data_IF_626217951970
#
_entry.id   IF_626217951970
#
_cell.length_a   1.000
_cell.length_b   1.000
_cell.length_c   1.000
_cell.angle_alpha   90.00
_cell.angle_beta   90.00
_cell.angle_gamma   90.00
#
_symmetry.space_group_name_H-M   'P 1'
#
loop_
_entity.id
_entity.type
_entity.pdbx_description
1 polymer ?
#
# COMPACT_ATOMS: atom_id res chain seq x y z
N UNK A 1 -1.90 62.90 22.06
CA UNK A 1 -2.65 63.13 22.83
C UNK A 1 -3.96 62.29 22.90
N UNK A 2 -4.39 61.77 23.86
CA UNK A 2 -5.55 60.80 24.52
C UNK A 2 -6.76 60.57 23.75
N UNK A 3 -7.31 60.09 23.25
CA UNK A 3 -8.61 59.81 23.74
C UNK A 3 -8.75 58.37 24.28
N UNK A 4 -9.41 57.62 25.34
CA UNK A 4 -10.31 56.53 25.67
C UNK A 4 -11.67 56.85 25.41
N UNK A 5 -12.46 55.48 25.02
CA UNK A 5 -14.05 55.21 25.67
C UNK A 5 -14.23 53.88 25.13
N UNK A 6 -14.78 53.30 25.70
CA UNK A 6 -15.48 52.33 27.05
C UNK A 6 -16.84 52.56 26.75
N UNK A 7 -17.33 51.98 26.94
CA UNK A 7 -19.14 51.45 27.02
C UNK A 7 -19.66 50.60 25.61
N UNK A 8 -20.68 49.89 25.74
CA UNK A 8 -21.17 49.30 26.98
C UNK A 8 -22.23 47.89 26.31
N UNK A 9 -21.92 47.21 27.14
CA UNK A 9 -23.33 46.10 26.67
C UNK A 9 -24.62 46.35 26.81
N UNK A 10 -25.20 45.34 26.33
CA UNK A 10 -26.86 45.66 26.85
C UNK A 10 -27.38 44.15 25.98
N UNK A 11 -28.22 43.28 26.71
CA UNK A 11 -28.72 42.24 25.99
C UNK A 11 -30.59 42.94 26.10
N UNK A 12 -31.17 42.14 25.42
CA UNK A 12 -32.51 42.35 25.22
C UNK A 12 -33.06 40.98 24.64
N UNK A 13 -33.80 40.56 25.60
CA UNK A 13 -34.36 39.25 24.75
C UNK A 13 -36.10 39.70 24.74
N UNK A 14 -36.42 39.00 23.79
CA UNK A 14 -37.99 39.18 23.32
C UNK A 14 -38.53 37.82 22.47
N UNK A 15 -39.23 37.03 23.74
CA UNK A 15 -40.06 35.93 23.11
C UNK A 15 -40.94 36.62 22.20
N UNK A 16 -41.54 35.27 21.38
CA UNK A 16 -42.71 35.43 20.95
C UNK A 16 -43.05 34.07 20.48
N UNK A 17 -43.58 33.03 21.42
CA UNK A 17 -44.85 31.89 20.89
C UNK A 17 -45.57 32.05 19.86
N UNK A 18 -45.57 31.24 18.83
CA UNK A 18 -46.83 31.03 17.80
C UNK A 18 -47.04 29.90 17.72
N UNK A 19 -48.61 29.41 18.18
CA UNK A 19 -48.69 27.76 17.67
C UNK A 19 -49.63 27.18 16.69
N UNK A 20 -49.61 25.85 16.34
CA UNK A 20 -50.53 25.26 15.38
C UNK A 20 -49.68 25.01 13.95
N UNK A 21 -49.84 23.85 13.17
CA UNK A 21 -50.59 22.77 13.83
C UNK A 21 -50.08 21.75 12.38
N UNK A 22 -50.14 20.12 12.30
CA UNK A 22 -50.54 19.53 11.72
C UNK A 22 -48.96 18.99 10.50
N UNK A 23 -48.28 18.41 10.28
CA UNK A 23 -47.40 17.68 9.01
C UNK A 23 -46.31 16.16 9.92
N UNK A 24 -47.43 15.10 9.94
CA UNK A 24 -47.28 13.57 9.17
C UNK A 24 -46.00 13.14 9.59
N UNK A 25 -45.31 12.30 10.37
CA UNK A 25 -45.11 10.58 10.34
C UNK A 25 -44.03 10.47 9.68
N UNK A 26 -43.10 10.00 10.45
CA UNK A 26 -42.44 9.17 10.43
C UNK A 26 -41.18 8.95 9.73
N UNK A 27 -40.63 7.88 10.58
CA UNK A 27 -38.82 7.76 10.66
C UNK A 27 -37.49 8.55 10.25
N UNK A 28 -37.56 9.16 12.04
CA UNK A 28 -35.93 8.97 12.39
C UNK A 28 -35.22 7.85 12.19
N UNK A 29 -34.52 7.49 11.01
CA UNK A 29 -33.74 6.42 10.74
C UNK A 29 -32.51 6.59 11.61
N UNK A 30 -32.69 5.96 12.95
CA UNK A 30 -31.27 5.57 13.35
C UNK A 30 -30.40 5.58 12.67
N UNK A 31 -29.33 5.47 12.27
CA UNK A 31 -27.90 5.33 11.65
C UNK A 31 -27.33 4.69 13.08
N UNK A 32 -27.43 3.18 12.38
CA UNK A 32 -26.90 2.28 13.04
C UNK A 32 -25.40 2.55 13.18
N UNK A 33 -24.75 2.29 14.36
CA UNK A 33 -23.35 2.61 14.70
C UNK A 33 -22.55 1.96 13.48
N UNK A 34 -21.95 2.61 12.98
CA UNK A 34 -21.05 2.06 11.94
C UNK A 34 -20.00 1.03 12.83
N UNK A 35 -20.45 -0.22 12.16
CA UNK A 35 -19.23 -1.01 12.72
C UNK A 35 -18.06 -0.59 13.16
N UNK A 36 -17.50 0.01 14.45
CA UNK A 36 -16.32 0.04 14.64
C UNK A 36 -15.16 -0.75 14.22
N UNK A 37 -14.58 -0.82 13.11
CA UNK A 37 -13.17 -1.83 12.83
C UNK A 37 -12.65 -2.08 13.71
N UNK A 38 -12.14 -3.17 14.48
CA UNK A 38 -11.38 -3.10 15.35
C UNK A 38 -9.99 -2.87 15.00
N UNK A 39 -9.39 -2.44 15.71
CA UNK A 39 -7.99 -2.13 15.63
C UNK A 39 -7.27 -3.12 14.96
N UNK A 40 -6.78 -3.43 13.94
CA UNK A 40 -5.71 -4.70 13.49
C UNK A 40 -4.98 -5.29 14.42
N UNK A 41 -5.21 -6.30 15.25
CA UNK A 41 -4.56 -6.74 16.62
C UNK A 41 -3.03 -6.98 16.19
N UNK A 42 -2.57 -7.49 14.99
CA UNK A 42 -1.32 -7.81 14.58
C UNK A 42 -0.02 -6.33 15.49
N UNK A 43 0.37 -6.57 16.25
CA UNK A 43 1.48 -5.78 16.66
C UNK A 43 2.87 -6.98 16.62
N UNK A 44 3.00 -7.97 15.98
CA UNK A 44 4.47 -8.54 16.03
C UNK A 44 4.54 -8.69 14.76
N UNK A 45 5.54 -8.53 14.03
CA UNK A 45 6.53 -8.94 12.96
C UNK A 45 6.26 -10.65 12.70
N UNK A 46 5.64 -10.82 11.31
CA UNK A 46 6.09 -11.86 10.88
C UNK A 46 7.27 -12.26 10.44
N UNK A 47 7.63 -13.26 10.04
CA UNK A 47 9.11 -13.90 10.43
C UNK A 47 8.84 -14.71 8.84
N UNK A 48 10.22 -14.10 8.07
CA UNK A 48 10.42 -14.66 7.35
C UNK A 48 10.93 -15.95 6.92
N UNK A 49 10.18 -17.30 6.27
CA UNK A 49 10.41 -18.71 6.47
C UNK A 49 11.31 -19.24 5.16
N UNK A 50 12.48 -19.46 4.62
CA UNK A 50 13.22 -20.35 4.21
C UNK A 50 13.35 -19.10 3.20
N UNK A 51 13.64 -17.60 3.00
CA UNK A 51 14.28 -16.54 2.52
C UNK A 51 14.98 -15.63 3.21
N UNK A 52 15.67 -14.79 2.17
CA UNK A 52 16.64 -14.03 2.76
C UNK A 52 16.43 -11.96 1.62
N UNK A 53 15.85 -12.47 0.81
CA UNK A 53 15.89 -11.47 -0.08
C UNK A 53 14.83 -11.58 -1.31
N UNK A 54 14.36 -10.53 -1.15
CA UNK A 54 13.07 -10.04 -2.23
C UNK A 54 13.94 -9.23 -3.38
N UNK A 55 14.24 -9.29 -4.26
CA UNK A 55 14.92 -8.28 -5.64
C UNK A 55 13.36 -8.27 -6.71
N UNK A 56 13.56 -6.78 -7.32
CA UNK A 56 12.84 -6.54 -8.06
C UNK A 56 13.23 -5.36 -8.72
N UNK A 57 12.85 -5.70 -10.45
CA UNK A 57 13.20 -4.51 -11.17
C UNK A 57 11.63 -3.60 -11.36
N UNK A 58 11.86 -2.28 -11.16
CA UNK A 58 10.72 -1.37 -11.71
C UNK A 58 11.36 -0.02 -12.00
N UNK A 59 10.99 0.11 -13.42
CA UNK A 59 11.44 1.55 -13.92
C UNK A 59 12.51 2.00 -14.21
N UNK A 60 13.70 0.80 -14.51
CA UNK A 60 14.82 0.89 -14.47
C UNK A 60 15.79 0.89 -13.16
N UNK A 61 15.10 0.76 -11.99
CA UNK A 61 15.86 0.52 -10.58
C UNK A 61 15.23 -0.79 -10.05
N UNK A 62 16.14 -1.38 -9.68
CA UNK A 62 16.28 -2.41 -8.49
C UNK A 62 16.53 -1.90 -7.07
N UNK A 63 14.85 -2.99 -6.59
CA UNK A 63 14.47 -2.61 -5.13
C UNK A 63 14.97 -3.95 -4.69
N UNK A 64 15.74 -3.56 -3.53
CA UNK A 64 15.65 -4.91 -2.63
C UNK A 64 14.89 -4.82 -1.72
N UNK A 65 14.28 -6.33 -0.87
CA UNK A 65 13.93 -5.49 0.17
C UNK A 65 14.08 -7.14 1.29
N UNK A 66 14.83 -6.71 2.66
CA UNK A 66 15.47 -7.70 3.29
C UNK A 66 13.97 -8.53 4.11
N UNK A 67 14.67 -9.51 4.88
CA UNK A 67 13.59 -9.79 6.12
C UNK A 67 13.62 -9.13 7.29
N UNK A 68 14.00 -7.75 7.24
CA UNK A 68 13.74 -7.05 8.65
C UNK A 68 12.56 -5.69 7.73
N UNK A 69 12.07 -6.15 6.73
CA UNK A 69 11.30 -5.23 6.13
C UNK A 69 11.90 -3.64 5.41
N UNK A 70 13.02 -3.75 5.15
CA UNK A 70 13.70 -2.77 4.97
C UNK A 70 13.86 -3.04 3.46
N UNK A 71 13.84 -1.75 2.71
CA UNK A 71 14.13 -1.91 1.34
C UNK A 71 15.20 -0.41 0.95
N UNK A 72 16.32 -1.13 -0.29
CA UNK A 72 17.12 -0.29 -0.83
C UNK A 72 16.60 -0.50 -2.59
N UNK A 73 16.53 0.51 -2.77
CA UNK A 73 16.33 0.51 -4.46
C UNK A 73 17.72 1.39 -4.59
N UNK A 74 18.33 0.83 -5.81
CA UNK A 74 18.98 1.23 -6.61
C UNK A 74 18.89 2.47 -7.75
N UNK A 75 20.13 3.58 -7.91
CA UNK A 75 19.84 4.49 -8.65
C UNK A 75 18.90 4.44 -9.84
N UNK A 76 17.45 5.10 -9.67
CA UNK A 76 16.26 5.20 -10.44
C UNK A 76 16.63 6.20 -11.29
N UNK A 77 15.32 7.39 -11.76
CA UNK A 77 14.96 7.84 -12.33
C UNK A 77 15.41 9.78 -11.73
N UNK A 78 15.42 9.67 -10.73
CA UNK A 78 16.16 10.68 -9.90
C UNK A 78 17.42 10.74 -9.18
N UNK A 79 18.30 9.76 -9.71
CA UNK A 79 20.01 9.94 -10.06
C UNK A 79 20.18 9.34 -8.93
N UNK A 80 19.49 8.94 -7.46
CA UNK A 80 20.06 8.64 -6.24
C UNK A 80 19.73 7.29 -6.12
N UNK A 81 20.26 7.07 -4.67
CA UNK A 81 20.09 5.21 -4.04
C UNK A 81 19.05 6.22 -3.11
N UNK A 82 18.08 5.49 -3.25
CA UNK A 82 16.90 5.25 -1.39
C UNK A 82 16.85 4.07 -0.72
N UNK A 83 16.09 4.62 0.55
CA UNK A 83 16.73 3.66 1.54
C UNK A 83 14.78 4.07 2.33
N UNK A 84 14.36 2.76 2.71
CA UNK A 84 13.30 2.76 3.59
C UNK A 84 12.70 1.80 4.23
N UNK A 85 11.76 1.33 4.78
CA UNK A 85 10.90 0.68 6.01
C UNK A 85 9.51 0.28 5.46
N UNK A 86 8.71 -1.04 5.23
CA UNK A 86 7.55 -1.20 4.71
C UNK A 86 6.88 -1.13 6.41
N UNK A 87 5.91 -0.30 6.40
CA UNK A 87 4.80 -0.32 7.57
C UNK A 87 4.26 -1.93 7.87
N UNK A 88 4.58 -2.28 9.26
CA UNK A 88 4.58 -3.48 9.92
C UNK A 88 3.21 -4.12 9.35
N UNK A 89 2.29 -4.00 8.68
CA UNK A 89 1.05 -4.31 8.36
C UNK A 89 1.33 -4.97 6.85
N UNK A 90 2.09 -3.91 6.17
CA UNK A 90 2.02 -4.55 4.32
C UNK A 90 3.51 -5.64 4.37
N UNK A 91 4.28 -5.50 5.55
CA UNK A 91 5.31 -6.50 6.13
C UNK A 91 4.93 -7.64 6.27
N UNK A 92 3.66 -7.91 6.91
CA UNK A 92 3.19 -9.07 7.82
C UNK A 92 2.71 -9.79 6.62
N UNK A 93 1.85 -8.97 5.60
CA UNK A 93 1.66 -9.76 4.57
C UNK A 93 2.21 -9.73 3.42
N UNK A 94 3.57 -9.15 2.94
CA UNK A 94 4.29 -9.44 1.73
C UNK A 94 4.86 -10.79 2.67
N UNK A 95 5.42 -11.00 4.09
CA UNK A 95 6.04 -12.37 4.22
C UNK A 95 5.30 -13.09 4.39
N UNK A 96 3.99 -13.38 4.19
CA UNK A 96 2.64 -14.66 4.85
C UNK A 96 2.53 -15.15 3.03
N UNK A 97 2.33 -14.29 2.45
CA UNK A 97 2.24 -14.57 1.32
C UNK A 97 3.50 -14.90 0.46
N UNK A 98 4.87 -14.32 1.14
CA UNK A 98 6.07 -14.99 0.25
C UNK A 98 6.19 -16.58 0.76
N UNK A 99 6.04 -16.75 1.62
CA UNK A 99 6.13 -18.25 2.77
C UNK A 99 5.34 -18.65 2.29
N UNK A 100 3.92 -18.65 2.21
CA UNK A 100 3.23 -19.21 0.90
C UNK A 100 3.30 -19.75 -0.54
N UNK A 101 3.79 -18.57 -1.20
CA UNK A 101 4.36 -18.87 -2.81
C UNK A 101 5.84 -19.80 -3.12
N UNK A 102 6.59 -20.05 -1.76
CA UNK A 102 7.67 -20.95 -2.36
C UNK A 102 7.51 -21.94 -1.26
N UNK A 103 6.63 -22.40 -1.00
CA UNK A 103 6.76 -23.60 0.15
C UNK A 103 6.63 -24.72 -0.91
N UNK A 104 5.85 -24.59 -2.28
CA UNK A 104 5.94 -25.75 -3.00
C UNK A 104 6.55 -25.51 -4.38
N UNK A 105 6.93 -26.82 -5.07
CA UNK A 105 8.15 -26.43 -5.93
C UNK A 105 6.98 -25.91 -7.23
N UNK A 106 8.37 -25.06 -8.20
CA UNK A 106 7.30 -24.45 -9.04
C UNK A 106 7.02 -25.19 -10.27
N UNK A 107 5.90 -24.62 -10.87
CA UNK A 107 5.02 -25.42 -12.02
C UNK A 107 6.38 -25.51 -12.95
N UNK A 108 5.85 -27.11 -14.01
CA UNK A 108 7.18 -26.48 -15.16
C UNK A 108 6.65 -25.40 -15.96
N UNK A 109 5.22 -24.81 -16.26
CA UNK A 109 5.20 -23.69 -17.11
C UNK A 109 4.66 -22.82 -16.50
N UNK A 110 5.20 -21.57 -17.30
CA UNK A 110 4.28 -20.48 -16.47
C UNK A 110 2.88 -20.06 -16.86
N UNK A 111 2.04 -19.41 -16.00
CA UNK A 111 0.88 -18.87 -15.93
C UNK A 111 1.12 -17.49 -16.13
N UNK A 112 0.34 -16.51 -16.59
CA UNK A 112 0.31 -15.04 -16.71
C UNK A 112 -0.84 -14.43 -16.10
N UNK A 113 -0.84 -13.60 -15.17
CA UNK A 113 -1.77 -12.91 -14.18
C UNK A 113 -1.58 -11.48 -15.10
N UNK A 114 -3.24 -10.67 -14.97
CA UNK A 114 -2.78 -9.59 -15.32
C UNK A 114 -2.52 -8.53 -14.39
N UNK A 115 -1.71 -7.50 -14.77
CA UNK A 115 -1.20 -6.65 -13.79
C UNK A 115 -2.35 -5.57 -12.89
N UNK A 116 -2.56 -5.55 -11.67
CA UNK A 116 -3.92 -4.69 -11.33
C UNK A 116 -3.86 -2.92 -12.01
N UNK A 117 -4.70 -2.68 -12.77
CA UNK A 117 -4.77 -1.59 -13.08
C UNK A 117 -4.66 -0.70 -12.38
N UNK A 118 -3.28 -0.04 -12.42
CA UNK A 118 -2.92 1.16 -11.62
C UNK A 118 -4.06 2.14 -11.94
N UNK A 119 -3.90 2.64 -10.18
CA UNK A 119 -4.23 4.06 -10.07
C UNK A 119 -4.66 5.12 -11.43
N UNK A 120 -5.21 5.21 -11.76
CA UNK A 120 -5.23 6.38 -12.53
C UNK A 120 -4.19 7.67 -12.44
N UNK A 121 -2.63 7.45 -12.77
CA UNK A 121 -1.61 8.57 -12.40
C UNK A 121 -0.45 8.08 -12.01
N UNK A 122 -0.54 6.54 -11.75
CA UNK A 122 0.50 5.88 -11.21
C UNK A 122 0.63 4.67 -11.93
N UNK A 123 0.43 4.39 -13.02
CA UNK A 123 1.10 4.17 -14.47
C UNK A 123 2.11 3.58 -14.47
N UNK A 124 3.22 4.63 -14.15
CA UNK A 124 4.62 4.39 -14.51
C UNK A 124 5.61 4.03 -13.06
N UNK A 125 4.29 3.06 -12.02
CA UNK A 125 4.62 2.65 -10.45
C UNK A 125 4.55 1.15 -10.51
N UNK A 126 4.91 0.41 -11.75
CA UNK A 126 4.64 -1.14 -11.59
C UNK A 126 5.68 -1.59 -11.95
N UNK A 127 5.78 -3.08 -11.17
CA UNK A 127 6.63 -3.64 -11.78
C UNK A 127 7.19 -4.04 -13.33
N UNK A 128 8.21 -3.54 -14.15
CA UNK A 128 8.69 -4.13 -15.28
C UNK A 128 9.52 -4.91 -15.78
N UNK A 129 10.00 -5.10 -14.62
CA UNK A 129 10.93 -6.84 -14.82
C UNK A 129 10.78 -7.69 -13.99
N UNK A 130 11.72 -8.59 -13.70
CA UNK A 130 11.99 -9.53 -13.25
C UNK A 130 12.21 -9.58 -11.67
N UNK A 131 11.29 -9.94 -10.93
CA UNK A 131 10.88 -10.49 -9.29
C UNK A 131 11.62 -11.93 -9.16
N UNK A 132 12.50 -11.78 -8.06
CA UNK A 132 13.64 -12.84 -7.80
C UNK A 132 13.50 -12.93 -6.26
N UNK A 133 13.65 -14.11 -5.51
CA UNK A 133 13.97 -14.65 -4.62
C UNK A 133 14.76 -15.05 -3.81
N UNK A 134 16.20 -14.41 -3.13
CA UNK A 134 17.17 -15.31 -2.44
C UNK A 134 16.88 -16.37 -1.30
N UNK A 135 16.49 -17.75 -1.07
CA UNK A 135 16.32 -18.75 -0.31
C UNK A 135 17.40 -18.51 0.50
N UNK A 136 17.16 -19.65 1.77
CA UNK A 136 17.67 -19.77 2.88
C UNK A 136 19.38 -20.36 2.62
N UNK A 137 18.42 -21.20 1.74
CA UNK A 137 19.87 -22.50 0.91
C UNK A 137 21.02 -21.51 0.20
N UNK A 138 20.72 -20.01 -0.22
CA UNK A 138 21.31 -19.46 -1.24
C UNK A 138 21.14 -19.67 -2.49
N UNK A 139 20.22 -20.35 -2.63
CA UNK A 139 19.74 -20.30 -4.23
C UNK A 139 18.84 -19.10 -4.65
N UNK A 140 18.24 -18.88 -6.02
CA UNK A 140 17.25 -17.57 -6.47
C UNK A 140 16.40 -18.63 -6.48
N UNK A 141 15.68 -18.14 -7.03
CA UNK A 141 13.68 -18.59 -7.82
C UNK A 141 13.30 -17.32 -8.51
N UNK A 142 12.52 -17.39 -9.27
CA UNK A 142 11.94 -16.42 -9.99
C UNK A 142 10.92 -16.38 -9.49
N UNK A 143 9.89 -15.50 -8.84
CA UNK A 143 8.96 -15.38 -8.25
C UNK A 143 7.90 -14.66 -9.81
N UNK A 144 8.03 -13.62 -10.63
CA UNK A 144 7.64 -13.29 -11.56
C UNK A 144 8.27 -12.41 -12.67
N UNK A 145 7.77 -12.69 -13.58
CA UNK A 145 8.50 -11.98 -14.62
C UNK A 145 7.26 -11.21 -15.55
N UNK A 146 7.57 -9.69 -15.99
CA UNK A 146 6.93 -8.99 -16.03
C UNK A 146 7.15 -9.21 -17.86
N UNK A 147 6.05 -9.25 -18.65
CA UNK A 147 6.23 -9.04 -20.03
C UNK A 147 5.27 -8.25 -20.87
N UNK A 148 5.52 -6.72 -20.99
CA UNK A 148 4.41 -6.15 -21.08
C UNK A 148 3.43 -5.66 -20.25
N UNK A 149 1.90 -5.84 -20.28
CA UNK A 149 1.03 -5.70 -19.47
C UNK A 149 0.85 -6.86 -18.40
N UNK A 150 1.60 -8.49 -18.53
CA UNK A 150 1.14 -9.21 -17.86
C UNK A 150 2.56 -9.50 -17.69
N UNK A 151 2.46 -10.26 -15.91
CA UNK A 151 3.30 -10.47 -15.20
C UNK A 151 3.13 -12.16 -14.84
N UNK A 152 4.12 -13.14 -15.52
CA UNK A 152 4.15 -14.69 -15.60
C UNK A 152 4.79 -14.95 -14.04
N UNK A 153 4.30 -16.53 -13.59
CA UNK A 153 4.57 -17.20 -12.57
C UNK A 153 4.89 -19.11 -13.09
N UNK A 154 5.54 -18.94 -11.39
CA UNK A 154 5.68 -21.11 -11.64
C UNK A 154 5.10 -20.89 -9.89
N UNK A 155 4.68 -20.31 -9.46
CA UNK A 155 3.99 -20.56 -8.45
C UNK A 155 2.88 -21.21 -8.24
N UNK A 156 2.49 -22.16 -7.41
CA UNK A 156 1.23 -23.43 -7.79
C UNK A 156 0.23 -22.71 -7.20
N UNK A 157 0.25 -22.08 -6.19
CA UNK A 157 -0.67 -21.22 -5.34
C UNK A 157 -1.31 -20.27 -6.01
N UNK A 158 -2.42 -20.03 -7.03
CA UNK A 158 -2.82 -18.97 -7.54
C UNK A 158 -3.18 -18.02 -6.54
N UNK A 159 -3.67 -17.83 -5.66
CA UNK A 159 -4.15 -16.99 -4.58
C UNK A 159 -3.38 -16.37 -4.18
N UNK A 160 -2.22 -16.81 -3.55
CA UNK A 160 -1.08 -16.27 -3.36
C UNK A 160 -0.35 -15.49 -4.25
N UNK A 161 0.11 -16.20 -5.54
CA UNK A 161 0.90 -15.62 -6.37
C UNK A 161 0.03 -14.12 -6.33
N UNK A 162 -2.07 -13.87 -6.83
CA UNK A 162 -1.96 -12.63 -7.14
C UNK A 162 -2.12 -11.99 -5.95
N UNK A 163 -1.84 -11.96 -4.52
CA UNK A 163 -1.61 -11.13 -3.75
C UNK A 163 -0.15 -10.91 -3.54
N UNK A 164 0.63 -11.88 -3.89
CA UNK A 164 2.40 -11.36 -3.59
C UNK A 164 2.61 -10.44 -4.62
N UNK A 165 1.98 -10.62 -5.80
CA UNK A 165 2.35 -9.31 -7.33
C UNK A 165 2.07 -7.97 -6.46
N UNK A 166 0.90 -7.63 -5.80
CA UNK A 166 0.00 -6.84 -5.48
C UNK A 166 0.90 -6.41 -4.72
N UNK A 167 1.60 -6.91 -3.67
CA UNK A 167 2.07 -6.48 -2.21
C UNK A 167 3.53 -6.59 -3.14
N UNK A 168 3.98 -7.20 -4.10
CA UNK A 168 5.25 -6.48 -4.78
C UNK A 168 5.26 -5.06 -5.36
N UNK A 169 4.11 -4.74 -5.58
CA UNK A 169 3.62 -3.59 -6.67
C UNK A 169 3.36 -2.78 -5.31
N UNK A 170 2.78 -2.90 -4.17
CA UNK A 170 2.98 -1.57 -2.80
C UNK A 170 4.48 -1.28 -2.37
N UNK A 171 5.09 -2.30 -2.90
CA UNK A 171 6.92 -1.85 -2.25
C UNK A 171 7.50 -1.46 -2.95
N UNK A 172 7.15 -1.28 -4.37
CA UNK A 172 7.25 -0.78 -5.63
C UNK A 172 6.84 1.06 -5.76
N UNK A 173 5.51 1.05 -5.21
CA UNK A 173 5.01 2.41 -5.13
C UNK A 173 5.58 2.82 -3.91
N UNK A 174 5.95 2.21 -2.53
CA UNK A 174 6.77 3.06 -1.76
C UNK A 174 7.95 3.45 -2.06
N UNK A 175 8.81 2.56 -2.58
CA UNK A 175 10.08 2.93 -2.85
C UNK A 175 10.25 4.24 -4.16
N UNK A 176 9.37 3.93 -4.52
CA UNK A 176 9.14 5.58 -5.83
C UNK A 176 8.83 6.63 -4.55
N UNK A 177 7.57 6.57 -4.21
CA UNK A 177 7.66 8.37 -3.06
C UNK A 177 8.50 8.10 -2.64
N UNK A 178 9.17 7.45 -1.54
CA UNK A 178 10.62 8.04 -0.73
C UNK A 178 11.85 8.31 -1.70
N UNK A 179 11.98 8.24 -2.84
CA UNK A 179 12.62 8.85 -3.69
C UNK A 179 12.67 10.26 -4.49
N UNK A 180 11.32 10.02 -5.14
CA UNK A 180 10.89 10.86 -6.29
C UNK A 180 9.22 11.13 -6.05
N UNK A 181 9.00 12.11 -4.59
CA UNK A 181 7.67 12.16 -4.35
C UNK A 181 6.62 12.95 -5.49
N UNK A 182 6.96 13.75 -6.32
CA UNK A 182 6.22 14.18 -7.24
C UNK A 182 6.71 13.36 -8.77
N UNK A 183 7.09 12.09 -8.58
CA UNK A 183 7.08 11.20 -9.61
C UNK A 183 8.09 11.59 -10.94
N UNK A 184 7.93 10.91 -12.02
CA UNK A 184 9.13 10.63 -13.19
C UNK A 184 8.71 12.34 -13.68
N UNK A 185 9.64 12.95 -14.12
CA UNK A 185 9.66 14.13 -15.02
C UNK A 185 8.88 15.71 -14.28
N UNK A 186 8.89 15.80 -13.31
CA UNK A 186 7.90 16.42 -12.66
C UNK A 186 9.07 18.24 -12.79
N UNK A 187 10.06 17.82 -13.24
CA UNK A 187 10.55 19.17 -13.27
C UNK A 187 10.23 20.49 -13.92
#
# INVERSE_FOLDING_TARGET
>A
MRRINLTGLLLVLVSACGPSNDGSGQSAGASAPEPEVPPSTETRARYAEGWQEIEMIANFAKTKVGVAGHFVTGRNACGKEAYGALELAKWNALVESTNLAIKDEPLAEEYCIKLPEGVPGERYRVMDGIAEIKLDNGSKRTLFDTKGNETCTKIPNREAANQLITLLHAVVVAADIEDCPNGWGSG
#
